data_IF_465411154101
#
_entry.id   IF_465411154101
#
_cell.length_a   1.000
_cell.length_b   1.000
_cell.length_c   1.000
_cell.angle_alpha   90.00
_cell.angle_beta   90.00
_cell.angle_gamma   90.00
#
_symmetry.space_group_name_H-M   'P 1'
#
loop_
_entity.id
_entity.type
_entity.pdbx_description
1 polymer ?
#
# COMPACT_ATOMS: atom_id res chain seq x y z
N UNK A 1 11.04 14.03 -4.37
CA UNK A 1 9.89 14.55 -5.05
C UNK A 1 8.85 14.21 -6.06
N UNK A 2 9.80 13.05 -7.13
CA UNK A 2 8.95 12.36 -8.11
C UNK A 2 7.96 11.30 -7.52
N UNK A 3 8.52 11.15 -5.98
CA UNK A 3 7.67 9.69 -4.86
C UNK A 3 6.79 9.30 -4.59
N UNK A 4 5.27 10.96 -4.72
CA UNK A 4 4.16 10.64 -4.40
C UNK A 4 3.37 10.02 -5.06
N UNK A 5 3.68 10.75 -6.85
CA UNK A 5 3.22 10.66 -8.28
C UNK A 5 3.23 8.48 -7.67
N UNK A 6 4.35 7.78 -8.08
CA UNK A 6 4.68 6.38 -7.99
C UNK A 6 3.87 5.77 -6.74
N UNK A 7 3.79 6.35 -5.81
CA UNK A 7 3.01 5.32 -4.41
C UNK A 7 1.63 5.95 -4.48
N UNK A 8 1.05 6.26 -5.26
CA UNK A 8 -0.49 6.66 -5.78
C UNK A 8 -0.91 5.48 -6.45
N UNK A 9 0.17 5.86 -7.91
CA UNK A 9 0.14 4.44 -8.64
C UNK A 9 0.29 3.23 -7.99
N UNK A 10 1.05 2.68 -7.32
CA UNK A 10 1.53 1.59 -6.88
C UNK A 10 0.49 1.02 -5.75
N UNK A 11 -0.02 1.75 -4.87
CA UNK A 11 -1.53 2.17 -3.98
C UNK A 11 -2.61 1.61 -4.59
N UNK A 12 -3.15 2.07 -5.58
CA UNK A 12 -3.90 1.93 -6.57
C UNK A 12 -3.95 0.80 -7.13
N UNK A 13 -3.04 -0.06 -7.97
CA UNK A 13 -2.73 -1.00 -8.77
C UNK A 13 -3.11 -2.26 -7.49
N UNK A 14 -2.91 -2.30 -6.43
CA UNK A 14 -2.65 -3.51 -5.32
C UNK A 14 -3.95 -3.47 -4.72
N UNK A 15 -5.25 -2.49 -4.99
CA UNK A 15 -6.41 -2.63 -4.14
C UNK A 15 -7.17 -3.54 -5.75
N UNK A 16 -7.45 -4.82 -4.91
CA UNK A 16 -7.79 -6.04 -5.79
C UNK A 16 -9.34 -5.60 -5.56
N UNK A 17 -10.21 -5.31 -4.47
CA UNK A 17 -11.62 -4.89 -4.46
C UNK A 17 -12.27 -3.29 -3.99
N UNK A 18 -11.46 -2.62 -4.68
CA UNK A 18 -11.34 -1.00 -5.06
C UNK A 18 -12.82 -0.61 -4.86
N UNK A 19 -14.29 -1.73 -5.67
CA UNK A 19 -15.17 -1.13 -6.46
C UNK A 19 -16.13 -1.59 -4.97
N UNK A 20 -15.69 -2.25 -4.30
CA UNK A 20 -16.71 -3.02 -3.12
C UNK A 20 -16.95 -2.14 -1.48
N UNK A 21 -15.45 -1.72 -1.42
CA UNK A 21 -15.13 -0.21 -0.48
C UNK A 21 -15.53 1.10 -0.85
N UNK A 22 -15.47 1.66 -2.16
CA UNK A 22 -15.59 2.73 -2.69
C UNK A 22 -16.95 3.06 -2.79
N UNK A 23 -17.46 3.68 -1.41
CA UNK A 23 -18.79 4.40 -1.03
C UNK A 23 -19.02 5.63 -1.55
N UNK A 24 -18.42 6.05 -1.87
CA UNK A 24 -18.56 7.76 -2.04
C UNK A 24 -18.35 7.85 -3.55
N UNK A 25 -17.23 7.32 -4.15
CA UNK A 25 -17.33 7.44 -5.69
C UNK A 25 -18.20 7.16 -6.34
N UNK A 26 -18.95 6.03 -6.46
CA UNK A 26 -20.10 5.76 -6.80
C UNK A 26 -21.14 6.84 -6.78
N UNK A 27 -21.47 7.24 -5.65
CA UNK A 27 -22.72 8.48 -5.23
C UNK A 27 -22.46 9.65 -6.23
N UNK A 28 -20.87 10.11 -5.78
CA UNK A 28 -20.60 11.04 -6.98
C UNK A 28 -20.31 11.22 -8.43
N UNK A 29 -20.42 9.68 -9.16
CA UNK A 29 -20.37 9.71 -10.41
C UNK A 29 -22.23 9.60 -10.22
N UNK A 30 -22.71 9.14 -9.67
CA UNK A 30 -24.20 9.16 -9.56
C UNK A 30 -25.00 10.54 -10.10
N UNK A 31 -24.67 11.74 -9.16
CA UNK A 31 -24.74 12.76 -9.13
C UNK A 31 -23.97 13.51 -10.26
N UNK A 32 -22.67 13.33 -10.88
CA UNK A 32 -22.19 13.94 -12.48
C UNK A 32 -23.59 13.29 -13.17
N UNK A 33 -23.80 11.84 -13.48
CA UNK A 33 -24.84 11.77 -14.37
C UNK A 33 -26.13 12.18 -14.14
N UNK A 34 -26.52 12.78 -13.25
CA UNK A 34 -27.69 13.67 -13.36
C UNK A 34 -27.75 15.17 -13.55
N UNK A 35 -26.77 15.57 -13.33
CA UNK A 35 -26.16 16.93 -13.71
C UNK A 35 -25.88 17.38 -14.91
N UNK A 36 -24.83 16.48 -15.17
CA UNK A 36 -24.11 16.79 -16.79
C UNK A 36 -25.39 17.25 -17.67
N UNK A 37 -26.53 16.25 -18.22
CA UNK A 37 -27.51 15.94 -18.75
C UNK A 37 -27.96 17.14 -18.87
N UNK A 38 -29.05 17.58 -17.64
CA UNK A 38 -29.26 18.62 -17.35
C UNK A 38 -29.04 20.23 -17.73
N UNK A 39 -27.33 20.17 -17.51
CA UNK A 39 -26.51 21.40 -17.86
C UNK A 39 -26.39 21.60 -19.44
N UNK A 40 -26.35 20.97 -20.40
CA UNK A 40 -25.56 20.74 -21.40
C UNK A 40 -26.62 19.83 -22.94
N UNK A 41 -27.85 19.93 -21.77
CA UNK A 41 -29.16 19.57 -23.21
C UNK A 41 -29.22 19.97 -24.20
N UNK A 42 -28.43 21.15 -24.89
CA UNK A 42 -29.05 21.95 -26.26
C UNK A 42 -27.09 21.66 -26.74
N UNK A 43 -26.20 20.92 -26.43
CA UNK A 43 -25.11 21.19 -27.34
C UNK A 43 -24.41 19.56 -27.36
N UNK A 44 -24.30 19.51 -28.84
CA UNK A 44 -23.98 18.22 -29.43
C UNK A 44 -22.47 17.84 -28.88
N UNK A 45 -22.42 17.00 -28.55
CA UNK A 45 -21.04 16.24 -27.36
C UNK A 45 -20.88 15.43 -28.19
N UNK A 46 -19.32 15.58 -29.05
CA UNK A 46 -18.76 14.65 -30.14
C UNK A 46 -17.67 14.21 -28.97
N UNK A 47 -16.90 14.46 -28.18
CA UNK A 47 -15.49 14.14 -27.09
C UNK A 47 -15.61 14.47 -26.02
N UNK A 48 -15.30 13.75 -25.29
CA UNK A 48 -15.10 13.44 -23.70
C UNK A 48 -13.83 13.11 -23.38
N UNK A 49 -13.44 14.18 -22.13
CA UNK A 49 -12.15 13.33 -21.95
C UNK A 49 -12.64 13.08 -20.08
N UNK A 50 -12.19 12.27 -19.54
CA UNK A 50 -12.44 11.31 -18.32
C UNK A 50 -10.96 11.82 -17.95
N UNK A 51 -10.64 12.56 -16.53
CA UNK A 51 -9.96 12.31 -15.79
C UNK A 51 -9.67 11.89 -14.59
N UNK A 52 -8.71 10.78 -14.23
CA UNK A 52 -8.96 9.85 -13.69
C UNK A 52 -10.25 8.83 -13.35
N UNK A 53 -10.37 8.22 -14.44
CA UNK A 53 -11.21 7.02 -14.85
C UNK A 53 -11.30 6.24 -13.63
N UNK A 54 -10.30 5.98 -13.18
CA UNK A 54 -10.35 4.51 -11.96
C UNK A 54 -10.69 3.34 -12.74
N UNK A 55 -11.20 2.33 -12.18
CA UNK A 55 -11.73 1.44 -12.54
C UNK A 55 -12.88 1.54 -13.14
N UNK A 56 -13.71 2.48 -14.01
CA UNK A 56 -14.54 3.34 -15.28
C UNK A 56 -15.99 3.33 -14.68
N UNK A 57 -15.83 3.78 -13.12
CA UNK A 57 -17.43 3.67 -12.44
C UNK A 57 -18.54 4.65 -12.80
N UNK A 58 -17.16 6.21 -13.24
CA UNK A 58 -17.62 7.13 -14.02
C UNK A 58 -18.92 6.37 -15.15
N UNK A 59 -17.60 6.57 -15.99
CA UNK A 59 -17.77 6.26 -17.69
C UNK A 59 -18.92 5.34 -17.43
N UNK A 60 -18.76 4.19 -17.04
CA UNK A 60 -20.32 3.23 -16.69
C UNK A 60 -21.75 4.49 -16.52
N UNK A 61 -21.58 5.03 -15.99
CA UNK A 61 -23.20 6.05 -15.96
C UNK A 61 -22.44 7.19 -16.89
N UNK A 62 -21.80 7.86 -17.45
CA UNK A 62 -22.10 9.01 -18.42
C UNK A 62 -21.85 8.48 -20.10
N UNK A 63 -21.22 7.37 -20.03
CA UNK A 63 -21.17 6.79 -21.42
C UNK A 63 -22.48 6.76 -22.75
N UNK A 64 -23.06 5.95 -21.36
CA UNK A 64 -24.81 5.49 -22.47
C UNK A 64 -25.31 6.91 -22.40
N UNK A 65 -25.07 8.15 -22.25
CA UNK A 65 -25.99 9.52 -21.80
C UNK A 65 -25.37 9.63 -23.61
N UNK A 66 -24.12 9.66 -23.72
CA UNK A 66 -23.74 10.51 -24.66
C UNK A 66 -23.08 9.22 -26.18
N UNK A 67 -23.95 8.57 -26.16
CA UNK A 67 -23.50 6.81 -26.84
C UNK A 67 -22.67 7.43 -28.43
N UNK A 68 -22.96 8.22 -28.99
CA UNK A 68 -22.07 8.71 -30.29
C UNK A 68 -20.49 9.70 -29.76
N UNK A 69 -20.58 10.31 -28.75
CA UNK A 69 -19.40 10.55 -28.37
C UNK A 69 -17.78 9.51 -28.42
N UNK A 70 -16.90 10.14 -28.96
CA UNK A 70 -15.26 9.67 -28.48
C UNK A 70 -15.25 9.71 -27.09
N UNK A 71 -15.24 9.15 -26.35
CA UNK A 71 -14.34 8.81 -24.96
C UNK A 71 -12.82 9.02 -24.84
N UNK A 72 -12.11 9.73 -24.52
CA UNK A 72 -10.80 9.46 -23.96
C UNK A 72 -10.70 9.64 -22.24
N UNK A 73 -10.50 7.82 -21.96
CA UNK A 73 -10.24 7.93 -20.48
C UNK A 73 -9.27 7.67 -20.00
N UNK A 74 -8.81 8.49 -19.21
CA UNK A 74 -7.18 8.87 -18.72
C UNK A 74 -7.09 8.38 -16.91
N UNK A 75 -6.07 7.52 -16.68
CA UNK A 75 -5.85 7.46 -15.15
C UNK A 75 -4.25 7.31 -15.13
N UNK A 76 -3.42 7.56 -13.85
CA UNK A 76 -2.24 7.30 -13.73
C UNK A 76 -1.73 6.11 -13.95
N UNK A 77 -2.61 5.24 -13.16
CA UNK A 77 -2.58 3.45 -13.35
C UNK A 77 -3.36 2.79 -14.72
N UNK A 78 -2.12 2.39 -14.93
CA UNK A 78 -2.33 1.03 -16.20
C UNK A 78 -3.64 0.38 -15.62
N UNK A 79 -3.09 -0.35 -14.57
CA UNK A 79 -3.90 -1.74 -14.46
C UNK A 79 -5.48 -1.51 -13.64
N UNK A 80 -5.85 0.80 -13.78
CA UNK A 80 -6.95 0.68 -13.19
C UNK A 80 -7.71 1.46 -14.84
N UNK A 81 -7.27 1.70 -15.21
CA UNK A 81 -7.35 1.32 -17.08
C UNK A 81 -8.33 0.15 -17.46
N UNK A 82 -7.16 -0.97 -17.42
CA UNK A 82 -6.75 -2.31 -17.85
C UNK A 82 -8.53 -2.65 -17.02
N UNK A 83 -8.76 -2.46 -16.19
CA UNK A 83 -10.37 -2.93 -15.20
C UNK A 83 -11.39 -1.57 -15.89
N UNK A 84 -10.96 -0.81 -16.33
CA UNK A 84 -12.03 0.10 -16.89
C UNK A 84 -12.73 -0.45 -17.78
N UNK A 85 -11.73 -0.83 -19.02
CA UNK A 85 -11.57 -0.93 -19.96
C UNK A 85 -12.83 -2.62 -19.85
N UNK A 86 -12.15 -3.32 -19.39
CA UNK A 86 -12.52 -4.75 -19.18
C UNK A 86 -14.35 -4.27 -18.63
N UNK A 87 -14.63 -3.40 -17.62
CA UNK A 87 -15.73 -3.12 -16.88
C UNK A 87 -16.77 -2.58 -18.17
N UNK A 88 -16.56 -1.67 -18.77
CA UNK A 88 -17.09 -1.22 -19.92
C UNK A 88 -17.12 -1.71 -21.31
N UNK A 89 -16.46 -2.38 -21.36
CA UNK A 89 -16.27 -3.56 -22.95
C UNK A 89 -18.04 -3.89 -23.27
N UNK A 90 -18.67 -4.27 -22.67
CA UNK A 90 -19.91 -4.67 -22.72
C UNK A 90 -20.92 -3.51 -23.55
N UNK A 91 -20.33 -2.22 -23.16
CA UNK A 91 -21.42 -0.93 -23.87
C UNK A 91 -21.10 -0.85 -25.35
N UNK A 92 -20.07 -1.23 -25.87
CA UNK A 92 -20.25 -1.14 -27.16
C UNK A 92 -19.37 0.39 -27.76
N UNK A 93 -19.25 0.89 -27.11
CA UNK A 93 -18.86 2.56 -27.21
C UNK A 93 -17.39 3.15 -27.77
N UNK A 94 -17.38 4.23 -28.05
CA UNK A 94 -16.12 4.29 -28.67
C UNK A 94 -15.58 5.37 -27.24
N UNK A 95 -14.51 4.00 -27.03
CA UNK A 95 -13.50 4.28 -25.68
C UNK A 95 -12.14 4.29 -25.91
N UNK A 96 -11.64 4.73 -25.63
CA UNK A 96 -9.81 4.51 -25.66
C UNK A 96 -9.51 5.00 -24.41
N UNK A 97 -8.34 4.15 -23.72
CA UNK A 97 -7.94 3.86 -22.38
C UNK A 97 -6.19 4.65 -22.50
N UNK A 98 -6.31 5.76 -22.04
CA UNK A 98 -4.55 6.11 -21.92
C UNK A 98 -4.16 6.48 -20.74
N UNK A 99 -3.08 6.17 -20.16
CA UNK A 99 -2.15 6.38 -18.93
C UNK A 99 -2.19 7.92 -19.01
N UNK A 100 -2.23 9.13 -18.49
CA UNK A 100 -1.98 9.98 -18.20
C UNK A 100 -1.72 10.64 -16.88
N UNK A 101 -1.11 11.22 -16.47
CA UNK A 101 -0.75 12.55 -15.22
C UNK A 101 -1.11 13.68 -15.92
N UNK A 102 -2.01 13.63 -14.42
CA UNK A 102 -3.23 14.90 -14.85
C UNK A 102 -2.39 16.61 -15.01
N UNK A 103 -1.05 16.26 -14.13
CA UNK A 103 -0.52 17.63 -13.86
C UNK A 103 0.59 17.97 -14.83
N UNK A 104 0.74 16.85 -15.91
CA UNK A 104 1.58 17.20 -17.12
C UNK A 104 1.18 16.32 -18.67
N UNK A 105 0.48 17.17 -18.54
CA UNK A 105 -0.41 17.10 -20.09
C UNK A 105 0.62 17.35 -21.00
N UNK A 106 0.59 16.22 -22.03
CA UNK A 106 1.77 15.93 -23.37
C UNK A 106 1.45 17.12 -24.29
N UNK A 107 2.22 17.65 -24.93
CA UNK A 107 2.39 18.75 -25.55
C UNK A 107 3.24 18.21 -26.87
N UNK A 108 2.56 19.21 -28.14
CA UNK A 108 2.72 18.36 -29.68
C UNK A 108 2.58 17.49 -29.86
N UNK A 109 1.69 16.55 -29.38
CA UNK A 109 0.84 15.65 -29.97
C UNK A 109 0.74 15.34 -31.16
N UNK A 110 0.76 14.36 -32.27
CA UNK A 110 0.31 14.35 -33.33
C UNK A 110 -1.48 14.71 -33.69
N UNK A 111 -2.07 15.22 -34.83
CA UNK A 111 -3.40 15.34 -34.60
C UNK A 111 -4.33 13.97 -34.43
N UNK A 112 -3.60 12.65 -34.90
CA UNK A 112 -4.36 11.44 -34.82
C UNK A 112 -4.15 11.02 -33.48
N UNK A 113 -3.45 11.67 -32.19
CA UNK A 113 -3.79 11.06 -30.93
C UNK A 113 -5.08 11.46 -30.46
N UNK A 114 -5.24 10.51 -29.45
CA UNK A 114 -7.02 10.69 -29.00
C UNK A 114 -6.61 12.11 -27.92
N UNK A 115 -5.70 12.57 -27.43
CA UNK A 115 -5.22 13.75 -26.38
C UNK A 115 -5.22 15.07 -27.05
N UNK A 116 -4.68 14.98 -28.34
CA UNK A 116 -4.63 16.01 -29.47
C UNK A 116 -6.13 16.30 -29.57
N UNK A 117 -6.35 18.31 -29.41
CA UNK A 117 -7.45 18.78 -29.63
C UNK A 117 -7.89 19.40 -28.72
N UNK A 118 -9.46 19.76 -29.05
CA UNK A 118 -9.78 19.77 -27.92
C UNK A 118 -10.99 19.03 -27.46
N UNK A 119 -12.16 19.39 -26.43
CA UNK A 119 -13.02 18.63 -25.86
C UNK A 119 -14.46 19.22 -25.90
N UNK A 120 -15.80 19.01 -25.83
CA UNK A 120 -16.77 19.71 -25.72
C UNK A 120 -17.26 19.22 -23.85
N UNK A 121 -16.99 17.80 -23.50
CA UNK A 121 -16.97 17.90 -22.40
C UNK A 121 -15.56 17.56 -21.51
N UNK A 122 -15.44 17.79 -20.54
CA UNK A 122 -14.64 16.73 -19.47
C UNK A 122 -15.04 16.32 -18.44
N UNK A 123 -14.73 15.45 -17.68
CA UNK A 123 -15.57 14.80 -16.50
C UNK A 123 -14.65 14.49 -15.39
N UNK A 124 -14.72 14.60 -14.53
CA UNK A 124 -13.75 13.69 -12.99
C UNK A 124 -13.99 13.31 -11.95
N UNK A 125 -14.25 12.46 -11.29
CA UNK A 125 -14.66 12.04 -10.40
C UNK A 125 -13.96 11.46 -9.18
N UNK A 126 -13.55 12.34 -8.62
CA UNK A 126 -12.90 12.25 -6.97
C UNK A 126 -11.55 11.50 -7.66
N UNK A 127 -10.53 12.57 -8.36
CA UNK A 127 -9.65 12.60 -8.69
C UNK A 127 -8.40 13.56 -8.44
N UNK A 128 -9.20 15.14 -8.08
CA UNK A 128 -8.44 16.37 -8.22
C UNK A 128 -8.02 16.31 -6.46
N UNK A 129 -8.22 15.65 -5.45
CA UNK A 129 -7.64 15.26 -4.38
C UNK A 129 -6.00 14.86 -4.26
N UNK A 130 -6.09 14.45 -5.58
CA UNK A 130 -4.84 13.57 -5.62
C UNK A 130 -3.73 14.69 -6.28
N UNK A 131 -3.81 15.79 -6.61
CA UNK A 131 -3.40 16.49 -7.48
C UNK A 131 -2.49 17.53 -6.39
N UNK A 132 -0.89 17.70 -6.70
CA UNK A 132 -0.30 18.74 -6.13
C UNK A 132 -0.67 20.16 -6.60
N UNK A 133 -0.02 20.34 -7.60
CA UNK A 133 -0.44 21.16 -8.37
C UNK A 133 -1.71 21.70 -9.18
N UNK A 134 -3.12 21.66 -8.54
CA UNK A 134 -4.49 21.58 -8.68
C UNK A 134 -4.95 22.96 -9.66
N UNK A 135 -4.10 24.21 -9.27
CA UNK A 135 -4.31 25.33 -9.73
C UNK A 135 -3.85 25.55 -11.87
N UNK A 136 -2.87 24.72 -12.05
CA UNK A 136 -2.18 24.75 -13.11
C UNK A 136 -2.98 23.31 -13.61
N UNK A 137 -3.22 22.27 -13.32
CA UNK A 137 -4.44 21.11 -13.43
C UNK A 137 -5.22 21.81 -14.21
N UNK A 138 -5.84 22.54 -13.21
CA UNK A 138 -7.28 23.15 -13.48
C UNK A 138 -7.42 24.45 -14.98
N UNK A 139 -6.32 24.61 -15.24
CA UNK A 139 -6.05 25.66 -15.81
C UNK A 139 -5.59 25.00 -17.17
N UNK A 140 -4.65 23.86 -17.40
CA UNK A 140 -4.56 22.99 -18.23
C UNK A 140 -5.65 22.28 -19.09
N UNK A 141 -6.70 21.99 -18.26
CA UNK A 141 -8.07 21.81 -18.37
C UNK A 141 -8.77 22.37 -18.85
N UNK A 142 -8.83 23.37 -18.30
CA UNK A 142 -10.02 24.56 -19.53
C UNK A 142 -9.28 24.87 -20.53
N UNK A 143 -8.00 25.07 -20.65
CA UNK A 143 -7.44 25.13 -22.06
C UNK A 143 -7.69 24.07 -23.14
N UNK A 144 -8.13 22.46 -23.39
CA UNK A 144 -8.54 21.85 -23.67
C UNK A 144 -10.01 21.83 -23.84
N UNK A 145 -10.59 22.42 -23.11
CA UNK A 145 -12.27 22.83 -23.89
C UNK A 145 -11.99 23.51 -25.20
N UNK A 146 -13.29 23.00 -25.84
CA UNK A 146 -14.07 23.85 -26.77
C UNK A 146 -14.41 25.44 -26.42
N UNK A 147 -14.31 26.24 -27.43
CA UNK A 147 -15.47 27.39 -26.90
C UNK A 147 -16.45 27.31 -26.11
N UNK A 148 -17.55 26.32 -26.33
CA UNK A 148 -18.77 26.14 -26.07
C UNK A 148 -18.64 24.82 -24.91
N UNK A 149 -17.36 23.69 -24.62
CA UNK A 149 -17.61 23.41 -23.92
C UNK A 149 -17.53 23.44 -21.99
N UNK A 150 -17.27 22.10 -21.95
CA UNK A 150 -18.06 22.20 -20.07
C UNK A 150 -16.93 21.77 -19.20
N UNK A 151 -16.35 21.76 -18.06
CA UNK A 151 -16.34 20.47 -17.38
C UNK A 151 -16.58 20.35 -16.16
N UNK A 152 -16.95 19.14 -15.53
CA UNK A 152 -17.44 18.62 -14.64
C UNK A 152 -16.54 17.66 -13.26
N UNK A 153 -16.38 18.33 -12.52
CA UNK A 153 -15.16 18.02 -11.49
C UNK A 153 -15.94 17.43 -10.08
N UNK A 154 -15.61 16.43 -9.46
CA UNK A 154 -16.05 16.05 -7.68
C UNK A 154 -14.77 15.95 -6.74
N UNK A 155 -14.60 16.53 -6.18
CA UNK A 155 -13.56 16.75 -5.33
C UNK A 155 -13.92 17.04 -3.65
N UNK A 156 -13.03 16.56 -2.63
CA UNK A 156 -13.76 16.54 -1.08
C UNK A 156 -13.18 18.07 -1.14
N UNK A 157 -13.97 18.17 0.27
CA UNK A 157 -13.78 19.83 0.74
C UNK A 157 -13.47 19.85 2.29
N UNK A 158 -13.07 20.75 2.80
CA UNK A 158 -13.03 20.66 4.28
C UNK A 158 -14.12 20.47 4.94
N UNK A 159 -14.00 19.30 5.95
CA UNK A 159 -14.53 18.22 6.54
C UNK A 159 -15.16 17.29 6.11
N UNK A 160 -14.61 16.81 5.63
CA UNK A 160 -14.74 15.46 5.30
C UNK A 160 -13.84 14.56 6.12
N UNK A 161 -14.48 13.33 6.72
CA UNK A 161 -14.05 12.82 7.81
C UNK A 161 -13.65 13.70 9.29
N UNK A 162 -14.51 14.19 9.55
CA UNK A 162 -13.94 15.41 10.59
C UNK A 162 -14.31 14.19 11.72
N UNK A 163 -15.10 13.55 11.86
CA UNK A 163 -15.47 12.47 12.81
C UNK A 163 -14.27 11.86 13.89
N UNK A 164 -13.55 11.28 12.34
CA UNK A 164 -12.84 10.24 12.39
C UNK A 164 -11.31 11.47 12.96
N UNK A 165 -11.40 12.61 12.31
CA UNK A 165 -10.30 13.57 12.90
C UNK A 165 -10.34 13.54 13.92
N UNK A 166 -11.14 13.98 14.68
CA UNK A 166 -12.21 14.11 16.24
C UNK A 166 -11.53 13.23 16.96
N UNK A 167 -11.65 11.61 16.38
CA UNK A 167 -11.25 10.46 17.24
C UNK A 167 -9.90 10.43 17.38
N UNK A 168 -9.16 10.40 16.48
CA UNK A 168 -7.44 10.43 16.65
C UNK A 168 -6.95 11.18 17.35
N UNK A 169 -7.57 12.98 17.01
CA UNK A 169 -7.09 13.78 18.57
C UNK A 169 -7.56 13.48 19.74
N UNK A 170 -8.97 13.07 20.11
CA UNK A 170 -9.35 12.43 21.34
C UNK A 170 -8.35 11.19 21.78
N UNK A 171 -7.78 10.67 20.95
CA UNK A 171 -6.91 9.44 21.15
C UNK A 171 -5.20 9.55 20.96
N UNK A 172 -4.63 10.85 21.11
CA UNK A 172 -3.64 11.43 20.88
C UNK A 172 -2.89 10.47 19.72
N UNK A 173 -3.68 10.21 18.31
CA UNK A 173 -3.15 9.07 17.43
C UNK A 173 -2.64 10.26 16.71
N UNK A 174 -2.34 10.25 15.37
CA UNK A 174 -2.22 10.73 14.21
C UNK A 174 -3.12 10.54 12.95
N UNK A 175 -3.87 11.62 13.11
CA UNK A 175 -4.75 11.14 11.99
C UNK A 175 -4.01 11.65 10.37
N UNK A 176 -3.86 10.34 9.93
CA UNK A 176 -3.74 10.51 8.33
C UNK A 176 -4.57 10.79 6.86
N UNK A 177 -5.61 10.87 7.64
CA UNK A 177 -6.57 12.31 7.04
C UNK A 177 -6.11 13.42 5.76
N UNK A 178 -5.83 13.88 4.83
CA UNK A 178 -5.22 14.76 4.14
C UNK A 178 -6.39 16.11 4.51
N UNK A 179 -5.46 17.41 4.19
CA UNK A 179 -6.83 18.47 4.52
C UNK A 179 -6.93 18.98 3.23
N UNK A 180 -8.53 18.71 2.66
CA UNK A 180 -8.96 18.89 2.00
C UNK A 180 -9.30 21.09 1.67
N UNK A 181 -9.49 21.18 0.37
CA UNK A 181 -9.61 22.59 0.91
C UNK A 181 -11.26 23.00 1.02
N UNK A 182 -10.84 23.91 1.26
CA UNK A 182 -12.44 24.90 1.52
C UNK A 182 -13.17 25.71 0.28
N UNK A 183 -14.24 25.69 0.22
CA UNK A 183 -14.90 26.44 -0.94
C UNK A 183 -14.62 27.61 -1.43
N UNK A 184 -13.74 28.66 -0.47
CA UNK A 184 -13.45 29.53 -0.39
C UNK A 184 -11.67 29.75 -0.94
N UNK A 185 -10.94 28.50 -0.98
CA UNK A 185 -9.68 27.94 -1.20
C UNK A 185 -9.74 27.97 -2.90
N UNK A 186 -11.00 26.89 -3.25
CA UNK A 186 -11.07 26.42 -4.65
C UNK A 186 -11.76 27.68 -5.61
N UNK A 187 -12.74 28.83 -4.76
CA UNK A 187 -13.29 29.82 -5.49
C UNK A 187 -11.83 30.90 -6.34
N UNK A 188 -10.95 30.77 -4.98
CA UNK A 188 -9.71 31.61 -4.85
C UNK A 188 -8.71 30.83 -6.27
N UNK A 189 -8.60 29.89 -6.73
CA UNK A 189 -7.74 29.08 -7.22
C UNK A 189 -8.52 29.39 -8.64
N UNK A 190 -10.01 29.26 -8.88
CA UNK A 190 -10.43 28.93 -9.86
C UNK A 190 -11.79 29.86 -10.23
N UNK A 191 -11.66 31.12 -10.16
CA UNK A 191 -13.09 32.42 -10.20
C UNK A 191 -14.41 32.21 -10.77
N UNK A 192 -13.27 31.30 -12.02
CA UNK A 192 -14.79 30.84 -13.32
C UNK A 192 -15.38 29.71 -13.59
N UNK A 193 -14.76 28.85 -12.64
CA UNK A 193 -15.94 27.65 -11.75
C UNK A 193 -17.02 28.18 -11.04
N UNK A 194 -18.09 27.21 -11.06
CA UNK A 194 -18.90 27.22 -10.16
C UNK A 194 -19.12 26.25 -9.17
N UNK A 195 -19.02 26.53 -7.73
CA UNK A 195 -18.76 25.20 -7.13
C UNK A 195 -20.12 25.22 -6.22
N UNK A 196 -20.47 24.13 -6.03
CA UNK A 196 -21.37 23.91 -5.20
C UNK A 196 -21.20 22.34 -4.26
N UNK A 197 -21.29 22.94 -3.32
CA UNK A 197 -20.94 21.86 -2.18
C UNK A 197 -22.48 20.59 -2.12
N UNK A 198 -21.76 19.59 -1.63
CA UNK A 198 -22.66 18.63 -1.27
C UNK A 198 -22.21 17.93 0.36
N UNK A 199 -23.11 17.77 0.68
CA UNK A 199 -22.90 16.74 2.82
C UNK A 199 -23.35 15.39 2.01
N UNK A 200 -22.37 14.48 2.39
CA UNK A 200 -22.91 12.68 2.36
C UNK A 200 -22.52 12.32 3.76
N UNK A 201 -23.31 11.27 4.31
CA UNK A 201 -23.28 10.87 5.56
C UNK A 201 -23.49 9.28 5.32
N UNK A 202 -22.78 8.77 5.94
CA UNK A 202 -21.98 7.17 5.40
C UNK A 202 -22.44 7.16 7.23
N UNK A 203 -23.13 6.02 7.80
CA UNK A 203 -23.13 5.39 8.70
C UNK A 203 -22.52 4.30 8.60
N UNK A 204 -21.27 4.29 9.84
CA UNK A 204 -20.04 2.74 9.66
C UNK A 204 -20.59 2.07 10.71
N UNK A 205 -20.64 0.60 10.78
CA UNK A 205 -20.85 -0.28 11.80
C UNK A 205 -20.09 -0.19 13.27
N UNK A 206 -18.94 0.55 12.57
CA UNK A 206 -17.95 0.64 13.72
C UNK A 206 -16.77 1.36 13.12
N UNK A 207 -15.67 1.74 13.96
CA UNK A 207 -14.50 2.19 13.93
C UNK A 207 -13.54 1.23 12.98
N UNK A 208 -13.65 -0.17 12.96
CA UNK A 208 -12.88 -0.95 12.65
C UNK A 208 -13.25 -1.14 11.20
N UNK A 209 -14.42 -1.23 10.83
CA UNK A 209 -15.14 -1.49 9.42
C UNK A 209 -14.73 -0.21 8.39
N UNK A 210 -14.34 1.31 9.35
CA UNK A 210 -14.24 2.14 8.78
C UNK A 210 -12.95 2.17 8.56
N UNK A 211 -11.74 1.50 9.69
CA UNK A 211 -10.15 1.69 8.73
C UNK A 211 -10.05 0.48 7.97
N UNK A 212 -10.77 -0.42 7.79
CA UNK A 212 -10.97 -1.80 7.00
C UNK A 212 -11.23 -0.67 6.21
N UNK A 213 -12.42 -0.29 5.74
CA UNK A 213 -12.71 0.37 4.44
C UNK A 213 -11.98 1.00 3.83
N UNK A 214 -11.26 2.15 4.45
CA UNK A 214 -9.70 2.87 4.08
C UNK A 214 -8.89 2.06 3.47
N UNK A 215 -8.51 1.48 4.08
CA UNK A 215 -7.29 0.01 3.88
C UNK A 215 -7.41 -0.44 2.46
N UNK A 216 -8.33 -0.60 1.95
CA UNK A 216 -9.51 -1.37 1.13
C UNK A 216 -9.28 -0.60 -0.23
N UNK A 217 -9.67 0.56 -0.37
CA UNK A 217 -9.77 1.72 -0.98
C UNK A 217 -8.00 2.22 -1.38
N UNK A 218 -7.34 1.67 -0.86
CA UNK A 218 -5.91 2.64 -1.00
C UNK A 218 -5.66 3.89 -0.36
N UNK A 219 -6.53 4.24 0.36
CA UNK A 219 -6.30 5.33 1.46
C UNK A 219 -5.60 4.66 2.92
N UNK A 220 -4.35 3.76 2.63
CA UNK A 220 -3.90 3.48 3.43
C UNK A 220 -2.97 4.34 4.22
N UNK A 221 -2.14 4.89 5.13
CA UNK A 221 -1.36 5.68 5.97
C UNK A 221 0.00 5.65 5.26
N UNK A 222 0.63 6.29 5.18
CA UNK A 222 1.87 5.83 4.36
C UNK A 222 2.63 5.46 5.40
N UNK A 223 3.46 4.50 4.56
CA UNK A 223 4.49 3.16 5.23
C UNK A 223 4.11 3.21 6.80
N UNK A 224 4.22 1.63 6.90
CA UNK A 224 4.16 1.20 7.78
C UNK A 224 5.89 0.93 8.46
N UNK A 225 6.29 1.96 7.46
CA UNK A 225 7.85 2.49 8.03
C UNK A 225 8.52 3.42 7.35
N UNK A 226 8.87 4.74 8.17
CA UNK A 226 9.49 6.00 7.42
C UNK A 226 11.01 5.45 7.04
N UNK A 227 11.51 4.73 7.06
CA UNK A 227 12.66 4.29 6.33
C UNK A 227 12.82 2.84 6.37
N UNK A 228 13.38 2.61 4.41
CA UNK A 228 13.56 1.51 4.23
C UNK A 228 15.26 1.15 4.27
N UNK A 229 15.66 0.21 4.98
CA UNK A 229 17.16 -0.55 4.94
C UNK A 229 17.20 -0.54 3.10
N UNK A 230 18.57 0.02 2.89
CA UNK A 230 19.41 0.04 1.71
C UNK A 230 19.91 -1.48 1.80
N UNK A 231 20.57 -2.00 2.72
CA UNK A 231 20.98 -3.19 2.99
C UNK A 231 20.46 -3.84 3.70
N UNK A 232 20.02 -5.59 3.85
CA UNK A 232 19.99 -6.20 4.92
C UNK A 232 18.86 -6.83 4.55
N UNK A 233 18.79 -8.25 5.59
CA UNK A 233 17.95 -9.02 5.64
C UNK A 233 17.13 -9.44 6.67
N UNK A 234 16.25 -10.21 6.58
CA UNK A 234 15.26 -10.37 7.47
C UNK A 234 14.90 -11.94 8.05
N UNK A 235 15.48 -12.26 8.86
CA UNK A 235 15.50 -14.14 9.61
C UNK A 235 14.47 -14.13 10.43
N UNK A 236 14.06 -14.93 9.76
CA UNK A 236 12.51 -15.87 10.08
C UNK A 236 12.42 -17.47 10.24
N UNK A 237 11.34 -17.65 11.24
CA UNK A 237 11.59 -19.08 11.36
C UNK A 237 10.46 -20.13 10.92
N UNK A 238 11.00 -21.71 10.27
CA UNK A 238 9.33 -21.87 10.72
C UNK A 238 8.74 -22.75 11.87
N UNK A 239 9.36 -22.44 13.08
CA UNK A 239 9.03 -22.56 14.42
C UNK A 239 9.43 -21.35 15.24
N UNK A 240 9.26 -22.18 16.64
CA UNK A 240 10.17 -20.89 18.00
C UNK A 240 11.57 -21.94 17.85
N UNK A 241 12.16 -21.58 19.00
CA UNK A 241 13.83 -22.20 19.05
C UNK A 241 14.16 -22.95 17.61
N UNK A 242 14.08 -22.76 16.56
CA UNK A 242 14.78 -22.84 15.12
C UNK A 242 16.42 -22.63 14.86
N UNK A 243 16.50 -22.28 15.89
CA UNK A 243 18.08 -21.74 16.30
C UNK A 243 18.05 -20.11 15.09
N UNK A 244 17.38 -19.55 15.26
CA UNK A 244 17.41 -18.29 14.31
C UNK A 244 18.11 -17.14 15.04
N UNK A 245 18.42 -17.13 16.46
CA UNK A 245 19.13 -16.45 16.97
C UNK A 245 20.70 -16.69 16.70
N UNK A 246 20.89 -17.70 16.70
CA UNK A 246 22.51 -18.31 16.29
C UNK A 246 22.35 -18.23 14.85
N UNK A 247 21.55 -18.07 14.27
CA UNK A 247 22.06 -17.89 12.56
C UNK A 247 22.13 -16.42 12.50
N UNK A 248 21.68 -15.59 12.90
CA UNK A 248 21.37 -14.25 13.07
C UNK A 248 22.51 -13.79 13.75
N UNK A 249 23.37 -14.12 14.51
CA UNK A 249 24.69 -14.13 15.24
C UNK A 249 25.83 -14.00 14.15
N UNK A 250 25.91 -15.55 13.59
CA UNK A 250 26.18 -15.58 12.10
C UNK A 250 26.02 -14.52 11.05
N UNK A 251 25.32 -14.23 10.94
CA UNK A 251 25.43 -12.94 10.19
C UNK A 251 25.81 -11.64 10.24
N UNK A 252 25.50 -11.59 11.51
CA UNK A 252 25.92 -9.96 11.98
C UNK A 252 27.59 -10.13 11.72
N UNK A 253 28.38 -11.40 12.38
CA UNK A 253 29.16 -11.65 12.55
C UNK A 253 30.22 -11.53 10.45
N UNK A 254 29.31 -11.74 9.75
CA UNK A 254 29.81 -12.32 8.39
C UNK A 254 29.98 -11.39 7.89
N UNK A 255 28.73 -10.26 7.92
CA UNK A 255 28.18 -9.15 7.38
C UNK A 255 29.04 -7.91 8.15
N UNK A 256 29.27 -8.07 8.94
CA UNK A 256 29.86 -6.82 9.81
C UNK A 256 28.33 -5.85 10.03
N UNK A 257 27.70 -6.21 10.09
CA UNK A 257 26.32 -6.08 10.43
C UNK A 257 25.77 -5.61 11.65
N UNK A 258 24.60 -4.79 12.08
CA UNK A 258 23.59 -4.37 12.81
C UNK A 258 22.41 -5.12 13.23
N UNK A 259 22.16 -5.88 14.44
CA UNK A 259 21.21 -6.69 14.93
C UNK A 259 19.77 -5.76 15.01
N UNK A 260 18.76 -6.40 14.99
CA UNK A 260 17.58 -5.85 15.60
C UNK A 260 16.56 -7.07 15.87
N UNK A 261 16.29 -7.45 16.80
CA UNK A 261 15.14 -7.82 17.03
C UNK A 261 13.65 -7.01 17.08
N UNK A 262 12.90 -6.70 16.48
CA UNK A 262 11.83 -5.53 16.72
C UNK A 262 10.50 -5.95 18.22
N UNK A 263 10.37 -7.36 18.08
CA UNK A 263 9.80 -8.32 18.89
C UNK A 263 10.74 -9.18 19.66
N UNK A 264 11.14 -8.80 21.16
CA UNK A 264 11.36 -9.55 22.23
C UNK A 264 10.23 -9.92 23.59
N UNK A 265 9.93 -11.32 23.41
CA UNK A 265 9.02 -11.92 24.61
C UNK A 265 10.25 -12.91 25.29
N UNK A 266 9.23 -13.54 26.33
CA UNK A 266 9.76 -14.31 27.27
C UNK A 266 11.03 -13.63 28.34
N UNK A 267 11.22 -12.32 28.47
CA UNK A 267 11.91 -11.97 29.26
C UNK A 267 11.98 -12.29 30.77
N UNK A 268 10.65 -13.07 31.65
CA UNK A 268 10.43 -13.22 32.72
C UNK A 268 11.46 -15.45 32.64
N UNK A 269 11.56 -15.65 32.12
CA UNK A 269 12.14 -16.97 31.67
C UNK A 269 13.64 -17.23 31.38
N UNK A 270 13.77 -15.79 30.18
CA UNK A 270 15.39 -15.41 29.53
C UNK A 270 15.74 -14.69 29.39
N UNK A 271 17.02 -14.70 29.43
CA UNK A 271 18.13 -12.93 29.46
C UNK A 271 17.92 -12.37 28.36
N UNK A 272 17.01 -13.10 27.33
CA UNK A 272 16.70 -12.42 25.93
C UNK A 272 17.71 -12.75 25.15
N UNK A 273 17.54 -12.55 23.77
CA UNK A 273 18.43 -12.78 22.64
C UNK A 273 19.99 -12.10 22.66
N UNK A 274 19.91 -10.88 23.21
CA UNK A 274 21.26 -9.71 23.08
C UNK A 274 22.37 -10.34 23.57
N UNK A 275 22.43 -11.47 24.32
CA UNK A 275 23.42 -11.92 25.17
C UNK A 275 23.90 -12.98 24.03
N UNK A 276 23.49 -13.87 23.53
CA UNK A 276 23.95 -14.73 22.63
C UNK A 276 24.47 -14.12 21.30
N UNK A 277 23.37 -13.09 20.98
CA UNK A 277 24.20 -11.98 19.91
C UNK A 277 25.01 -11.33 19.99
N UNK A 278 25.63 -11.11 21.52
CA UNK A 278 27.08 -10.68 21.42
C UNK A 278 28.04 -11.46 21.93
N UNK A 279 27.76 -12.69 22.46
CA UNK A 279 28.84 -13.90 22.39
C UNK A 279 28.67 -14.17 21.25
N UNK A 280 28.27 -14.92 20.60
CA UNK A 280 28.32 -15.48 19.17
C UNK A 280 29.03 -14.48 17.46
N UNK A 281 28.27 -13.50 17.45
CA UNK A 281 29.06 -13.09 16.82
C UNK A 281 30.33 -12.27 16.67
N UNK A 282 30.36 -11.82 18.36
CA UNK A 282 31.56 -10.69 18.54
C UNK A 282 31.25 -9.20 18.47
N UNK A 283 30.23 -8.90 18.46
CA UNK A 283 29.56 -7.43 17.65
C UNK A 283 29.89 -6.53 19.10
N UNK A 284 29.85 -5.33 18.65
CA UNK A 284 29.61 -4.55 19.79
C UNK A 284 28.71 -4.37 20.38
N UNK A 285 27.85 -4.08 22.17
CA UNK A 285 26.68 -4.07 22.31
C UNK A 285 26.05 -2.58 21.69
N UNK A 286 26.66 -1.76 20.91
CA UNK A 286 26.19 -0.78 20.01
C UNK A 286 25.80 -1.23 18.85
N UNK A 287 25.99 -2.39 18.23
CA UNK A 287 25.44 -2.96 17.07
C UNK A 287 23.99 -3.53 17.44
N UNK A 288 23.86 -3.81 18.43
CA UNK A 288 22.70 -4.83 18.90
C UNK A 288 21.13 -3.22 19.24
N UNK A 289 20.46 -3.01 18.44
CA UNK A 289 19.09 -1.53 17.99
C UNK A 289 18.72 -2.28 19.64
N UNK A 290 17.91 -1.53 20.01
CA UNK A 290 16.82 -1.49 21.08
C UNK A 290 15.53 -2.53 20.11
N UNK A 291 15.12 -3.13 21.08
CA UNK A 291 13.94 -3.74 20.57
C UNK A 291 12.64 -2.33 20.29
N UNK A 292 11.76 -2.65 19.66
CA UNK A 292 10.34 -1.44 19.75
C UNK A 292 9.56 -2.48 20.90
N UNK A 293 9.59 -3.79 20.91
CA UNK A 293 8.57 -4.46 22.01
C UNK A 293 9.44 -5.07 22.59
N UNK A 294 9.13 -4.70 24.13
CA UNK A 294 9.91 -6.31 25.18
C UNK A 294 8.35 -7.09 25.86
N UNK A 295 8.21 -7.95 25.58
CA UNK A 295 7.63 -8.78 26.82
C UNK A 295 7.57 -9.76 27.49
N UNK A 296 7.30 -9.94 28.84
CA UNK A 296 7.61 -10.78 29.49
C UNK A 296 7.10 -12.12 29.55
N UNK A 297 6.07 -12.83 28.99
CA UNK A 297 5.61 -13.89 28.71
C UNK A 297 6.11 -14.39 27.36
N UNK A 298 6.41 -15.81 27.46
CA UNK A 298 7.12 -16.26 26.06
C UNK A 298 5.71 -17.06 25.22
N UNK A 299 5.02 -15.77 24.52
CA UNK A 299 4.18 -15.96 24.33
C UNK A 299 4.66 -15.43 22.22
N UNK A 300 3.61 -15.79 21.83
CA UNK A 300 3.62 -14.73 20.00
C UNK A 300 3.34 -13.29 20.05
N UNK A 301 3.69 -12.42 19.94
CA UNK A 301 4.00 -10.98 19.80
C UNK A 301 2.61 -9.97 20.54
N UNK A 302 1.17 -10.80 19.81
CA UNK A 302 0.34 -10.29 19.91
C UNK A 302 -0.37 -10.79 21.47
N UNK A 303 -0.11 -12.30 22.22
CA UNK A 303 -0.90 -12.81 23.16
C UNK A 303 0.39 -12.08 24.24
N UNK A 304 1.43 -12.02 24.14
CA UNK A 304 2.28 -11.50 24.87
C UNK A 304 1.88 -10.00 25.29
N UNK A 305 1.79 -8.97 24.10
CA UNK A 305 1.04 -7.33 24.66
C UNK A 305 0.05 -7.37 25.47
N UNK A 306 -1.13 -8.40 25.00
CA UNK A 306 -2.42 -8.62 25.48
C UNK A 306 -2.33 -9.08 27.02
N UNK A 307 -1.26 -9.87 27.55
CA UNK A 307 -0.43 -11.00 28.57
C UNK A 307 -0.11 -9.03 29.76
N UNK A 308 0.57 -8.25 28.69
CA UNK A 308 1.47 -7.20 29.60
C UNK A 308 0.63 -6.23 30.04
N UNK A 309 -0.83 -6.15 29.33
CA UNK A 309 -1.15 -5.10 28.92
C UNK A 309 -1.07 -3.57 28.37
N UNK A 310 -0.34 -4.21 27.52
CA UNK A 310 0.32 -3.37 26.08
C UNK A 310 -0.09 -3.66 24.61
N UNK A 311 -0.07 -2.19 23.96
CA UNK A 311 -0.70 -2.07 23.09
C UNK A 311 0.73 -2.04 22.12
N UNK A 312 0.72 -3.07 20.80
CA UNK A 312 1.42 -2.56 19.81
C UNK A 312 0.95 -1.80 19.18
N UNK A 313 1.18 -0.72 18.72
CA UNK A 313 1.18 0.84 17.62
C UNK A 313 1.79 -0.02 16.31
N UNK A 314 1.62 -0.36 15.47
CA UNK A 314 2.23 -0.82 14.39
C UNK A 314 3.24 0.76 13.32
N UNK A 315 2.28 1.74 13.46
CA UNK A 315 2.26 2.75 13.21
C UNK A 315 3.82 3.53 13.61
N UNK A 316 3.69 2.96 15.28
CA UNK A 316 5.11 3.26 15.45
C UNK A 316 6.28 2.45 16.15
N UNK A 317 6.07 1.08 15.05
CA UNK A 317 7.79 0.19 14.62
C UNK A 317 8.09 0.92 13.70
N UNK A 318 9.68 1.75 13.74
CA UNK A 318 10.33 2.21 13.63
C UNK A 318 11.95 1.11 13.46
N UNK A 319 12.26 1.10 12.28
CA UNK A 319 14.05 0.88 12.64
C UNK A 319 14.83 1.79 13.40
N UNK A 320 15.20 1.57 14.37
CA UNK A 320 16.04 2.90 15.11
C UNK A 320 17.23 3.03 14.35
N UNK A 321 18.04 4.42 14.76
CA UNK A 321 18.92 5.18 13.76
C UNK A 321 19.87 3.86 14.18
N UNK A 322 20.37 3.54 13.02
CA UNK A 322 21.58 2.96 12.61
C UNK A 322 22.69 3.64 11.67
N UNK A 323 23.89 3.25 11.18
CA UNK A 323 24.61 3.62 10.20
C UNK A 323 23.99 2.57 8.79
N UNK A 324 23.57 3.68 7.96
CA UNK A 324 22.80 2.88 6.70
C UNK A 324 23.80 2.14 5.52
N UNK A 325 25.49 2.33 5.79
CA UNK A 325 26.32 1.23 4.83
C UNK A 325 26.18 -0.02 5.69
N UNK A 326 26.47 -0.08 6.76
CA UNK A 326 26.12 -1.31 7.39
C UNK A 326 24.84 -2.86 6.49
N UNK A 327 24.98 -3.86 6.88
CA UNK A 327 23.47 -4.63 6.55
C UNK A 327 23.41 -4.68 7.90
N UNK A 328 21.98 -4.59 7.84
CA UNK A 328 21.00 -4.72 9.35
C UNK A 328 20.11 -6.36 8.29
N UNK A 329 20.49 -6.84 9.94
CA UNK A 329 19.99 -8.41 10.28
C UNK A 329 18.90 -7.91 11.22
N UNK A 330 17.22 -8.40 10.54
CA UNK A 330 16.53 -8.43 11.60
C UNK A 330 15.65 -9.53 11.45
N UNK A 331 16.04 -9.89 13.17
CA UNK A 331 15.16 -11.18 13.67
C UNK A 331 13.75 -11.68 13.79
N UNK A 332 12.86 -12.06 12.81
CA UNK A 332 11.73 -12.27 13.29
C UNK A 332 10.95 -12.75 14.61
N UNK A 333 10.06 -12.57 15.22
CA UNK A 333 9.38 -13.48 16.37
C UNK A 333 9.18 -15.01 15.82
N UNK A 334 8.75 -15.85 16.33
CA UNK A 334 8.61 -16.97 15.89
C UNK A 334 8.48 -17.25 14.29
N UNK A 335 7.33 -17.34 13.61
CA UNK A 335 7.35 -17.62 11.84
C UNK A 335 6.62 -16.53 11.33
N UNK A 336 6.05 -17.22 9.94
CA UNK A 336 5.85 -16.08 9.11
C UNK A 336 4.04 -16.15 9.38
N UNK A 337 3.27 -16.51 9.64
CA UNK A 337 2.11 -16.13 9.84
C UNK A 337 1.67 -16.14 11.52
N UNK A 338 3.32 -15.65 12.56
CA UNK A 338 3.03 -15.30 13.47
C UNK A 338 2.61 -13.88 14.04
N UNK A 339 1.00 -13.82 14.67
CA UNK A 339 0.38 -12.23 14.75
C UNK A 339 1.08 -11.62 15.23
N UNK A 340 1.23 -10.44 15.06
CA UNK A 340 1.42 -8.85 15.47
C UNK A 340 0.61 -8.24 16.40
N UNK A 341 -0.17 -7.98 15.40
CA UNK A 341 -1.75 -6.86 15.58
C UNK A 341 -2.74 -7.10 15.00
N UNK A 342 -4.18 -7.35 15.12
CA UNK A 342 -4.91 -7.64 14.85
C UNK A 342 -4.70 -8.34 13.43
N UNK A 343 -5.18 -8.24 12.12
CA UNK A 343 -4.80 -8.88 11.52
C UNK A 343 -3.60 -8.79 10.46
N UNK A 344 -2.26 -8.45 11.35
CA UNK A 344 -1.29 -8.30 11.08
C UNK A 344 -0.13 -9.05 11.44
N UNK A 345 0.71 -9.69 11.01
CA UNK A 345 1.55 -10.86 10.43
C UNK A 345 2.80 -10.75 10.35
N UNK A 346 4.10 -11.51 11.17
CA UNK A 346 5.04 -11.27 10.56
C UNK A 346 5.59 -11.13 9.13
N UNK A 347 5.20 -12.07 8.31
CA UNK A 347 4.93 -11.92 6.47
C UNK A 347 4.64 -10.36 6.09
N UNK A 348 3.42 -9.58 6.55
CA UNK A 348 3.40 -8.41 6.70
C UNK A 348 4.53 -7.31 6.81
N UNK A 349 4.79 -7.42 7.97
CA UNK A 349 6.42 -6.46 8.23
C UNK A 349 7.41 -7.17 7.18
N UNK A 350 7.75 -8.11 7.22
CA UNK A 350 8.83 -8.44 6.05
C UNK A 350 8.56 -7.33 5.47
N UNK A 351 6.98 -7.56 4.27
CA UNK A 351 6.68 -7.22 3.21
C UNK A 351 6.77 -5.78 3.54
N UNK A 352 6.34 -4.87 4.29
CA UNK A 352 6.34 -3.92 4.43
C UNK A 352 7.81 -3.06 4.37
N UNK A 353 9.21 -3.79 5.20
CA UNK A 353 10.27 -3.36 4.97
C UNK A 353 11.24 -3.50 3.55
N UNK A 354 10.24 -4.27 2.90
CA UNK A 354 10.88 -4.77 1.75
C UNK A 354 12.40 -5.61 1.54
N UNK A 355 12.77 -6.91 2.40
CA UNK A 355 13.98 -7.20 2.66
C UNK A 355 14.17 -8.57 1.88
N UNK A 356 15.30 -9.21 1.56
CA UNK A 356 15.19 -10.73 1.21
C UNK A 356 14.79 -11.60 2.46
N UNK A 357 14.18 -13.04 2.32
CA UNK A 357 13.78 -13.19 4.10
C UNK A 357 15.47 -14.91 3.82
N UNK A 358 15.30 -14.65 4.66
CA UNK A 358 16.33 -15.80 5.45
C UNK A 358 15.25 -17.01 5.95
N UNK A 359 15.06 -17.90 5.44
CA UNK A 359 13.87 -19.06 6.57
C UNK A 359 14.90 -19.78 6.94
N UNK A 360 14.79 -20.35 8.72
CA UNK A 360 15.55 -20.78 9.19
C UNK A 360 14.63 -22.10 9.85
N UNK A 361 15.16 -23.08 9.77
CA UNK A 361 14.02 -24.60 9.97
C UNK A 361 14.90 -25.91 11.01
N UNK A 362 14.20 -26.10 11.65
CA UNK A 362 14.65 -27.29 12.77
C UNK A 362 14.74 -28.48 11.89
N UNK A 363 16.17 -29.06 11.85
CA UNK A 363 16.22 -30.60 11.51
C UNK A 363 15.55 -31.32 11.82
N UNK A 364 14.48 -31.52 11.68
CA UNK A 364 13.69 -32.58 12.70
C UNK A 364 12.46 -33.38 11.45
N UNK A 365 12.01 -34.44 12.49
CA UNK A 365 10.65 -35.29 11.99
C UNK A 365 9.45 -33.62 11.27
N UNK A 366 8.94 -33.86 10.15
CA UNK A 366 7.98 -32.96 9.68
C UNK A 366 8.42 -31.78 9.25
N UNK A 367 9.87 -31.09 9.54
CA UNK A 367 10.60 -30.05 9.09
C UNK A 367 9.99 -29.37 7.62
N UNK A 368 10.29 -31.07 6.59
CA UNK A 368 10.01 -30.42 4.85
C UNK A 368 8.63 -30.21 5.14
N UNK A 369 7.15 -30.43 5.86
CA UNK A 369 6.36 -29.99 5.45
C UNK A 369 6.05 -28.46 6.19
N UNK A 370 6.51 -28.08 7.07
CA UNK A 370 6.96 -26.70 7.74
C UNK A 370 7.42 -26.39 6.73
N UNK A 371 8.72 -26.16 6.17
CA UNK A 371 9.40 -25.39 4.89
C UNK A 371 8.77 -24.71 3.95
N UNK A 372 7.94 -26.37 3.41
CA UNK A 372 7.23 -25.95 1.91
C UNK A 372 5.69 -25.16 2.18
N UNK A 373 5.49 -25.18 3.30
CA UNK A 373 4.28 -24.17 3.81
C UNK A 373 5.15 -22.82 3.56
N UNK A 374 6.07 -22.73 4.60
CA UNK A 374 6.14 -21.47 4.58
C UNK A 374 7.06 -21.15 3.10
N UNK A 375 7.43 -21.64 2.05
CA UNK A 375 7.75 -21.56 0.84
C UNK A 375 7.02 -20.88 -0.06
N UNK A 376 5.56 -21.69 0.19
CA UNK A 376 4.09 -21.06 -0.72
C UNK A 376 3.55 -20.08 -0.21
N UNK A 377 3.89 -19.62 0.85
CA UNK A 377 3.62 -18.45 1.92
C UNK A 377 4.67 -17.17 0.98
N UNK A 378 5.72 -17.21 1.09
CA UNK A 378 6.66 -16.53 0.61
C UNK A 378 6.18 -15.98 -0.44
N UNK A 379 5.88 -17.17 -1.52
CA UNK A 379 5.67 -17.24 -3.00
C UNK A 379 4.98 -16.18 -3.43
N UNK A 380 3.44 -16.84 -2.53
CA UNK A 380 2.00 -15.62 -2.43
C UNK A 380 2.48 -14.74 -1.82
N UNK A 381 2.81 -14.27 -1.31
CA UNK A 381 3.89 -12.67 -1.12
C UNK A 381 4.20 -12.05 -1.86
N UNK A 382 4.82 -12.23 -2.82
CA UNK A 382 6.13 -12.04 -3.46
C UNK A 382 7.56 -11.80 -3.00
N UNK A 383 7.75 -12.61 -1.89
CA UNK A 383 8.68 -12.04 -0.84
C UNK A 383 9.77 -13.10 -1.49
N UNK A 384 11.01 -12.43 -1.50
CA UNK A 384 12.33 -13.46 -2.30
C UNK A 384 13.03 -14.12 -0.93
N UNK A 385 13.14 -15.52 -1.38
CA UNK A 385 13.30 -16.33 -0.15
C UNK A 385 15.35 -16.24 -0.91
N UNK A 386 15.95 -15.45 0.01
CA UNK A 386 17.93 -15.43 -0.05
C UNK A 386 18.03 -16.73 0.41
N UNK A 387 17.84 -17.57 1.43
CA UNK A 387 18.61 -18.75 1.93
C UNK A 387 17.78 -19.32 2.85
N UNK A 388 17.78 -20.16 2.86
CA UNK A 388 16.94 -21.32 3.31
C UNK A 388 18.01 -22.47 4.02
N UNK A 389 17.75 -22.37 5.88
CA UNK A 389 18.78 -22.76 6.42
C UNK A 389 18.65 -23.72 7.53
N UNK A 390 18.82 -25.21 7.37
CA UNK A 390 18.23 -26.27 8.10
C UNK A 390 19.00 -26.71 9.55
N UNK A 391 18.79 -26.08 10.79
CA UNK A 391 19.77 -26.15 12.08
C UNK A 391 19.82 -27.83 12.39
N UNK A 392 20.79 -28.13 12.45
CA UNK A 392 20.92 -29.18 13.22
C UNK A 392 21.00 -30.57 12.78
N UNK A 393 21.97 -31.82 13.10
CA UNK A 393 22.11 -32.91 12.29
C UNK A 393 20.73 -33.38 11.05
N UNK A 394 21.32 -33.95 10.40
CA UNK A 394 20.66 -34.32 9.41
C UNK A 394 19.72 -36.10 9.00
N UNK A 395 19.61 -36.43 10.76
CA UNK A 395 19.19 -37.65 10.94
C UNK A 395 18.56 -38.12 9.87
N UNK A 396 17.26 -37.31 9.25
CA UNK A 396 16.45 -37.96 8.31
C UNK A 396 16.58 -37.68 6.72
N UNK A 397 18.01 -36.97 6.28
CA UNK A 397 17.59 -37.21 4.75
C UNK A 397 17.34 -35.46 4.82
N UNK A 398 16.42 -35.07 5.43
CA UNK A 398 15.81 -33.71 4.65
C UNK A 398 16.79 -32.75 3.62
N UNK A 399 17.86 -32.60 4.16
CA UNK A 399 18.80 -31.54 2.88
C UNK A 399 19.12 -31.92 1.92
N UNK A 400 19.27 -33.58 1.18
CA UNK A 400 19.17 -33.84 0.21
C UNK A 400 17.40 -34.18 -0.44
N UNK A 401 16.78 -34.29 0.20
CA UNK A 401 15.59 -34.33 -0.48
C UNK A 401 15.04 -32.93 -0.79
N UNK A 402 15.09 -31.73 0.08
CA UNK A 402 14.88 -30.40 -0.19
C UNK A 402 16.00 -30.05 -1.58
N UNK A 403 17.05 -30.73 -1.44
CA UNK A 403 17.98 -30.16 -2.68
C UNK A 403 17.00 -30.81 -4.12
N UNK A 404 16.38 -31.77 -4.17
CA UNK A 404 15.28 -32.33 -4.84
C UNK A 404 14.50 -31.63 -5.88
N UNK A 405 13.67 -30.59 -4.67
CA UNK A 405 12.44 -30.25 -5.16
C UNK A 405 13.11 -28.33 -4.81
N UNK A 406 13.66 -28.07 -4.58
CA UNK A 406 14.33 -26.49 -4.49
C UNK A 406 15.22 -25.92 -5.76
N UNK A 407 14.91 -24.94 -6.31
CA UNK A 407 15.40 -24.68 -7.49
C UNK A 407 17.25 -24.12 -6.85
N UNK A 408 18.18 -24.88 -7.59
CA UNK A 408 19.50 -24.87 -7.52
C UNK A 408 19.76 -23.71 -6.89
N UNK A 409 19.47 -22.25 -7.19
CA UNK A 409 19.81 -21.20 -6.34
C UNK A 409 19.72 -20.98 -4.73
N UNK A 410 18.90 -21.93 -4.67
CA UNK A 410 18.55 -21.65 -3.02
C UNK A 410 19.32 -22.46 -2.35
N UNK A 411 20.55 -21.33 -1.61
CA UNK A 411 21.67 -21.76 -0.82
C UNK A 411 21.04 -22.28 0.71
N UNK A 412 21.10 -24.00 0.86
CA UNK A 412 20.66 -24.73 2.00
C UNK A 412 21.75 -25.14 2.82
N UNK A 413 22.71 -24.61 4.04
CA UNK A 413 22.94 -24.90 4.40
C UNK A 413 22.64 -25.77 5.90
N UNK A 414 23.59 -26.66 6.07
CA UNK A 414 23.38 -27.90 6.93
C UNK A 414 24.24 -27.33 8.15
#
# INVERSE_FOLDING_TARGET
MKHLTNDIKTSFAKAKHYDDFAVIQPIAANLLAEIIPSRIHTKKIRRILELGAGTGALTQKIAPLFPYAEYVCTDLSEDMLQRAEKKTKHLGLNLSFIPLNMEEFPKGLPEDHPLAGQFDLIISNLAFQWVEQRHEALKAIYSKLTESGAAFLTTLLDGTLTEWRHACEASDNPCSVPFYPSVAELEGEYKHAKWKKYQIQEEVENAISFLKGLKEIGATPKNLMNVQPQKGFFVTGTDTDVGKTYQSAKLVKEETGVYWKPFQTGLKSDIGDKETILKESGCQPEDILPCAYEFQEPLCPLSAAEKDQKIIEPEKLSIPKYDTERTLIIEGAGGLMVPIWDDLFIIDLIKALNLPVILVAKNKLGALNQIFSSLALLEAYNLPLHKLILWGEDKQGNGEILNNYLPKKTLILK
#
